data_IF_631041816167
#
_entry.id   IF_631041816167
#
_cell.length_a   1.000
_cell.length_b   1.000
_cell.length_c   1.000
_cell.angle_alpha   90.00
_cell.angle_beta   90.00
_cell.angle_gamma   90.00
#
_symmetry.space_group_name_H-M   'P 1'
#
loop_
_entity.id
_entity.type
_entity.pdbx_description
1 polymer ?
#
# COMPACT_ATOMS: atom_id res chain seq x y z
N UNK A 1 -11.36 -29.70 27.65
CA UNK A 1 -11.34 -28.81 26.43
C UNK A 1 -11.25 -27.23 26.54
N UNK A 2 -9.80 -26.85 26.05
CA UNK A 2 -9.33 -25.40 26.39
C UNK A 2 -9.96 -24.70 25.46
N UNK A 3 -10.95 -23.95 24.98
CA UNK A 3 -11.36 -22.94 23.98
C UNK A 3 -10.80 -21.69 24.07
N UNK A 4 -9.57 -21.54 23.07
CA UNK A 4 -8.91 -20.67 22.95
C UNK A 4 -9.20 -19.62 21.91
N UNK A 5 -10.26 -18.84 22.94
CA UNK A 5 -10.88 -17.79 21.99
C UNK A 5 -10.18 -16.21 21.55
N UNK A 6 -8.55 -16.44 22.22
CA UNK A 6 -8.28 -14.84 21.71
C UNK A 6 -7.19 -14.63 20.22
N UNK A 7 -7.28 -15.85 19.89
CA UNK A 7 -6.78 -15.91 18.59
C UNK A 7 -7.62 -15.51 17.55
N UNK A 8 -9.07 -15.53 17.50
CA UNK A 8 -9.72 -15.03 16.19
C UNK A 8 -9.98 -13.80 16.00
N UNK A 9 -9.89 -12.87 17.02
CA UNK A 9 -9.55 -11.77 17.05
C UNK A 9 -8.37 -10.79 16.21
N UNK A 10 -7.45 -11.08 16.91
CA UNK A 10 -6.33 -10.60 16.37
C UNK A 10 -6.38 -10.86 14.86
N UNK A 11 -6.19 -12.33 14.21
CA UNK A 11 -6.84 -12.72 13.10
C UNK A 11 -7.68 -12.32 11.96
N UNK A 12 -8.41 -12.18 12.63
CA UNK A 12 -9.25 -11.37 11.95
C UNK A 12 -9.21 -9.71 11.46
N UNK A 13 -8.90 -9.57 12.30
CA UNK A 13 -7.86 -7.77 12.48
C UNK A 13 -6.82 -7.83 11.36
N UNK A 14 -6.45 -8.52 11.44
CA UNK A 14 -5.12 -8.83 10.23
C UNK A 14 -5.52 -9.16 9.14
N UNK A 15 -6.58 -9.77 8.81
CA UNK A 15 -7.00 -10.71 7.59
C UNK A 15 -8.06 -9.34 6.97
N UNK A 16 -8.55 -8.69 7.77
CA UNK A 16 -9.68 -7.33 7.08
C UNK A 16 -8.64 -5.87 7.18
N UNK A 17 -7.66 -5.99 8.11
CA UNK A 17 -6.58 -4.67 8.15
C UNK A 17 -5.59 -4.76 6.50
N UNK A 18 -5.57 -5.66 6.21
CA UNK A 18 -4.23 -6.04 4.73
C UNK A 18 -4.94 -5.87 4.11
N UNK A 19 -6.52 -6.49 3.44
CA UNK A 19 -6.65 -6.68 2.50
C UNK A 19 -7.47 -5.25 2.13
N UNK A 20 -7.78 -4.75 2.91
CA UNK A 20 -8.40 -3.01 3.03
C UNK A 20 -7.44 -2.41 2.62
N UNK A 21 -6.13 -2.22 3.03
CA UNK A 21 -4.91 -1.31 2.91
C UNK A 21 -4.41 -1.43 1.60
N UNK A 22 -4.23 -3.01 1.56
CA UNK A 22 -3.43 -2.82 -0.04
C UNK A 22 -4.92 -2.34 -1.02
N UNK A 23 -6.29 -2.38 -1.03
CA UNK A 23 -6.99 -1.91 -1.96
C UNK A 23 -6.72 -0.35 -1.91
N UNK A 24 -6.87 0.24 -0.42
CA UNK A 24 -6.56 1.89 -0.02
C UNK A 24 -5.24 2.11 -1.27
N UNK A 25 -4.40 1.86 -0.87
CA UNK A 25 -2.89 1.89 -1.86
C UNK A 25 -3.07 1.48 -3.38
N UNK A 26 -3.86 0.68 -3.47
CA UNK A 26 -3.80 0.38 -5.19
C UNK A 26 -4.73 1.72 -5.62
N UNK A 27 -5.92 1.59 -5.13
CA UNK A 27 -6.49 3.06 -5.64
C UNK A 27 -5.94 4.36 -5.47
N UNK A 28 -5.67 4.70 -4.64
CA UNK A 28 -4.50 5.89 -4.08
C UNK A 28 -3.46 6.59 -5.69
N UNK A 29 -3.04 5.20 -5.75
CA UNK A 29 -1.98 5.10 -7.03
C UNK A 29 -2.70 5.09 -8.18
N UNK A 30 -3.70 4.34 -8.52
CA UNK A 30 -4.60 4.45 -9.76
C UNK A 30 -4.88 5.84 -9.79
N UNK A 31 -5.75 6.87 -9.12
CA UNK A 31 -5.73 8.49 -9.76
C UNK A 31 -4.83 8.89 -9.67
N UNK A 32 -3.85 8.93 -8.71
CA UNK A 32 -2.57 9.97 -8.30
C UNK A 32 -1.71 9.39 -8.88
N UNK A 33 -0.87 8.41 -9.83
CA UNK A 33 -0.27 8.14 -10.58
C UNK A 33 0.73 7.69 -9.79
N UNK A 34 1.93 8.54 -9.40
CA UNK A 34 3.47 8.19 -8.89
C UNK A 34 3.50 8.37 -7.02
N UNK A 35 3.63 7.74 -6.48
CA UNK A 35 3.73 8.21 -5.19
C UNK A 35 4.76 7.70 -4.36
N UNK A 36 5.15 8.28 -3.38
CA UNK A 36 6.36 7.78 -2.30
C UNK A 36 5.84 7.32 -0.90
N UNK A 37 6.54 6.55 -0.36
CA UNK A 37 6.12 5.50 1.20
C UNK A 37 5.70 6.91 2.09
N UNK A 38 6.24 8.15 1.84
CA UNK A 38 5.87 8.67 2.72
C UNK A 38 4.98 9.92 2.93
N UNK A 39 4.33 10.05 1.22
CA UNK A 39 3.36 10.44 0.62
C UNK A 39 2.09 9.96 1.42
N UNK A 40 2.45 8.48 0.96
CA UNK A 40 0.85 7.75 1.06
C UNK A 40 0.83 7.38 2.42
N UNK A 41 1.97 7.53 3.50
CA UNK A 41 1.49 7.31 5.30
C UNK A 41 0.97 8.88 5.34
N UNK A 42 1.22 9.79 4.89
CA UNK A 42 0.48 10.55 5.27
C UNK A 42 -1.07 10.75 4.60
N UNK A 43 -1.15 10.78 3.40
CA UNK A 43 -2.35 10.60 2.81
C UNK A 43 -3.56 9.76 3.60
N UNK A 44 -3.16 8.59 4.15
CA UNK A 44 -3.64 7.63 4.33
C UNK A 44 -3.61 7.44 6.26
N UNK A 45 -3.17 8.20 6.29
CA UNK A 45 -3.02 8.41 8.53
C UNK A 45 -2.00 6.83 9.22
N UNK A 46 -1.28 6.47 7.93
CA UNK A 46 -1.34 5.17 8.26
C UNK A 46 0.36 5.50 8.49
N UNK A 47 1.14 4.51 9.52
CA UNK A 47 2.67 4.75 9.87
C UNK A 47 3.68 4.15 9.02
N UNK A 48 4.51 5.12 8.44
CA UNK A 48 5.40 5.13 7.48
C UNK A 48 5.83 3.47 7.18
N UNK A 49 5.88 2.88 8.63
CA UNK A 49 6.86 1.72 8.65
C UNK A 49 5.99 -0.05 7.82
N UNK A 50 4.52 1.12 8.49
CA UNK A 50 3.54 -0.47 7.66
C UNK A 50 3.35 -0.08 6.26
N UNK A 51 3.29 1.85 6.24
CA UNK A 51 3.51 1.46 4.48
C UNK A 51 4.72 0.95 3.44
N UNK A 52 5.60 1.17 3.75
CA UNK A 52 7.00 0.66 3.81
C UNK A 52 6.73 -0.98 3.70
N UNK A 53 6.31 -1.76 4.42
CA UNK A 53 5.79 -3.11 4.35
C UNK A 53 5.36 -3.74 3.15
N UNK A 54 3.80 -3.04 3.38
CA UNK A 54 2.77 -3.42 2.19
C UNK A 54 3.41 -3.21 0.74
N UNK A 55 4.11 -1.66 0.55
CA UNK A 55 4.53 -1.47 -0.95
C UNK A 55 5.39 -2.40 -1.30
N UNK A 56 6.66 -3.13 -0.15
CA UNK A 56 7.74 -4.08 -0.72
C UNK A 56 6.31 -5.84 -0.58
N UNK A 57 5.68 -5.64 0.18
CA UNK A 57 4.83 -6.71 -1.13
C UNK A 57 3.72 -6.66 -2.10
N UNK A 58 3.84 -5.73 -2.11
CA UNK A 58 3.24 -5.55 -3.26
C UNK A 58 3.84 -5.63 -4.53
N UNK A 59 5.20 -4.68 -4.42
CA UNK A 59 6.22 -4.65 -5.51
C UNK A 59 6.85 -6.15 -5.87
N UNK A 60 7.17 -6.87 -4.46
CA UNK A 60 7.39 -8.63 -4.95
C UNK A 60 6.42 -9.27 -5.21
N UNK A 61 5.02 -8.43 -5.83
CA UNK A 61 3.61 -9.38 -6.29
C UNK A 61 4.15 -8.76 -7.61
N UNK A 62 4.70 -7.75 -7.83
CA UNK A 62 4.93 -7.63 -9.31
C UNK A 62 3.63 -6.03 -9.51
N UNK A 63 2.94 -6.07 -8.93
CA UNK A 63 2.06 -5.05 -8.62
C UNK A 63 2.21 -3.44 -9.18
N UNK A 64 3.62 -3.67 -8.54
CA UNK A 64 3.90 -1.70 -8.88
C UNK A 64 5.50 -1.61 -9.54
N UNK A 65 6.37 -0.38 -10.41
CA UNK A 65 7.17 -0.35 -11.29
C UNK A 65 7.83 0.51 -10.06
N UNK A 66 8.93 0.47 -10.35
CA UNK A 66 10.05 1.97 -9.63
C UNK A 66 9.89 3.26 -10.85
N UNK A 67 9.18 4.03 -10.63
CA UNK A 67 9.04 5.49 -11.60
C UNK A 67 10.30 6.74 -11.67
N UNK A 68 11.11 6.39 -11.18
CA UNK A 68 12.34 7.66 -10.13
C UNK A 68 12.40 8.17 -8.84
N UNK A 69 13.31 8.58 -8.77
CA UNK A 69 13.87 9.79 -7.28
C UNK A 69 13.00 11.01 -7.78
N UNK A 70 11.78 11.98 -6.91
CA UNK A 70 11.68 12.70 -7.02
C UNK A 70 11.05 13.08 -5.25
N UNK A 71 11.29 14.81 -5.40
CA UNK A 71 11.10 15.11 -4.26
C UNK A 71 9.52 14.86 -3.79
N UNK A 72 9.36 14.40 -2.13
CA UNK A 72 8.30 13.85 -1.69
C UNK A 72 7.53 15.31 -1.80
N UNK A 73 5.78 15.05 -1.75
CA UNK A 73 5.26 16.37 -1.52
C UNK A 73 4.81 16.54 -0.48
N UNK A 74 5.32 16.26 0.33
CA UNK A 74 5.01 16.56 2.11
C UNK A 74 6.49 17.10 2.32
N UNK A 75 7.97 16.45 2.05
CA UNK A 75 8.83 16.91 2.72
C UNK A 75 9.81 17.44 1.89
N UNK A 76 9.21 17.37 0.34
CA UNK A 76 10.85 18.20 -0.63
C UNK A 76 11.96 17.32 -0.76
N UNK A 77 11.99 16.19 0.04
CA UNK A 77 13.14 15.45 0.07
C UNK A 77 13.12 14.46 -0.62
N UNK A 78 14.30 14.49 -2.32
CA UNK A 78 14.35 13.43 -2.76
C UNK A 78 14.22 11.57 -2.45
N UNK A 79 12.88 11.26 -2.96
CA UNK A 79 12.89 9.63 -2.35
C UNK A 79 12.00 9.36 -3.95
N UNK A 80 12.57 7.62 -3.16
CA UNK A 80 11.50 6.83 -4.33
C UNK A 80 10.11 6.93 -4.77
N UNK A 81 9.70 7.53 -5.82
CA UNK A 81 8.07 6.78 -6.20
C UNK A 81 8.20 5.75 -6.94
N UNK A 82 6.97 5.28 -7.10
CA UNK A 82 6.61 4.05 -7.74
C UNK A 82 5.08 4.33 -8.09
N UNK A 83 4.84 3.49 -9.09
CA UNK A 83 3.58 3.42 -10.10
C UNK A 83 2.91 2.34 -9.81
N UNK A 84 1.51 2.32 -10.41
CA UNK A 84 1.09 1.02 -10.60
C UNK A 84 1.26 0.70 -11.78
N UNK A 85 1.60 -0.86 -12.14
CA UNK A 85 2.06 -1.39 -13.29
C UNK A 85 0.77 -1.89 -14.24
N UNK A 86 0.20 -1.05 -15.14
CA UNK A 86 -0.63 -1.35 -16.39
C UNK A 86 -1.38 -2.58 -16.69
N UNK A 87 -0.26 -3.51 -16.77
CA UNK A 87 -0.38 -4.72 -16.59
C UNK A 87 -1.91 -5.53 -16.15
N UNK A 88 -2.37 -5.40 -14.65
CA UNK A 88 -3.13 -5.80 -14.35
C UNK A 88 -4.35 -5.28 -14.81
N UNK A 89 -5.11 -5.77 -15.41
CA UNK A 89 -6.61 -6.40 -16.33
C UNK A 89 -7.39 -6.79 -15.48
N UNK A 90 -7.34 -6.31 -13.61
CA UNK A 90 -8.03 -7.08 -12.66
C UNK A 90 -9.49 -5.75 -12.41
N UNK A 91 -9.27 -5.00 -13.39
CA UNK A 91 -9.97 -4.07 -12.79
C UNK A 91 -11.20 -3.30 -14.20
N UNK A 92 -12.49 -3.82 -14.95
CA UNK A 92 -12.49 -3.56 -16.21
C UNK A 92 -13.30 -1.80 -15.96
N UNK A 93 -12.57 -1.08 -17.23
CA UNK A 93 -13.22 0.35 -17.07
C UNK A 93 -14.66 0.36 -16.55
N UNK A 94 -15.11 0.70 -15.72
CA UNK A 94 -16.70 0.94 -15.52
C UNK A 94 -17.16 2.26 -17.00
#
# INVERSE_FOLDING_TARGET
MSHNTAQTSVEAYRHYDASSLYSLILGLMRDGGEWCISDLGEELGIERSTISARMNELRNMGKFEYAGKKPSRRTGIKSMHFKLRVQDSLFPRM
#
